data_IF_040726553176
#
_entry.id   IF_040726553176
#
_cell.length_a   1.000
_cell.length_b   1.000
_cell.length_c   1.000
_cell.angle_alpha   90.00
_cell.angle_beta   90.00
_cell.angle_gamma   90.00
#
_symmetry.space_group_name_H-M   'P 1'
#
loop_
_entity.id
_entity.type
_entity.pdbx_description
1 polymer ?
#
# COMPACT_ATOMS: atom_id res chain seq x y z
N UNK A 1 -46.24 -8.42 1.90
CA UNK A 1 -45.57 -9.28 0.76
C UNK A 1 -44.46 -9.25 1.66
N UNK A 2 -43.65 -10.59 1.29
CA UNK A 2 -42.43 -11.00 1.90
C UNK A 2 -41.58 -10.07 1.24
N UNK A 3 -40.24 -9.93 1.64
CA UNK A 3 -39.18 -8.88 0.74
C UNK A 3 -37.57 -10.03 0.95
N UNK A 4 -36.82 -9.33 0.62
CA UNK A 4 -35.80 -10.11 -0.35
C UNK A 4 -35.03 -9.95 1.60
N UNK A 5 -33.93 -10.81 1.91
CA UNK A 5 -33.11 -10.13 2.89
C UNK A 5 -31.78 -9.99 2.63
N UNK A 6 -31.17 -8.56 2.71
CA UNK A 6 -29.73 -8.66 1.86
C UNK A 6 -29.19 -8.94 3.48
N UNK A 7 -27.88 -9.50 3.38
CA UNK A 7 -26.88 -9.35 4.81
C UNK A 7 -25.76 -9.13 4.30
N UNK A 8 -25.10 -8.37 5.19
CA UNK A 8 -23.68 -7.68 4.92
C UNK A 8 -22.73 -7.60 6.12
N UNK A 9 -21.36 -7.56 5.91
CA UNK A 9 -20.52 -8.06 7.54
C UNK A 9 -20.90 -6.66 8.09
N UNK A 10 -20.84 -5.57 7.82
CA UNK A 10 -20.79 -4.50 8.97
C UNK A 10 -22.09 -2.98 9.04
N UNK A 11 -22.72 -2.69 9.70
CA UNK A 11 -23.52 -1.88 10.27
C UNK A 11 -23.57 -0.51 9.30
N UNK A 12 -22.30 -0.33 9.23
CA UNK A 12 -22.11 1.00 8.28
C UNK A 12 -22.26 0.54 6.48
N UNK A 13 -21.81 -0.47 5.95
CA UNK A 13 -22.38 -1.06 4.98
C UNK A 13 -24.39 -0.88 5.06
N UNK A 14 -24.53 -1.57 5.54
CA UNK A 14 -25.82 -2.24 6.04
C UNK A 14 -26.40 -0.90 5.96
N UNK A 15 -26.50 0.38 6.51
CA UNK A 15 -26.58 1.60 6.05
C UNK A 15 -27.16 2.00 4.85
N UNK A 16 -25.75 2.15 4.30
CA UNK A 16 -25.45 2.12 2.92
C UNK A 16 -26.44 1.89 1.54
N UNK A 17 -26.15 0.29 1.88
CA UNK A 17 -26.74 0.02 1.14
C UNK A 17 -28.68 -0.37 1.31
N UNK A 18 -29.32 -0.07 2.14
CA UNK A 18 -30.27 0.35 2.99
C UNK A 18 -30.89 1.60 2.07
N UNK A 19 -29.93 2.68 2.15
CA UNK A 19 -30.26 3.48 1.36
C UNK A 19 -30.44 3.27 -0.39
N UNK A 20 -29.61 3.01 -0.93
CA UNK A 20 -29.98 2.59 -2.25
C UNK A 20 -31.14 2.01 -2.72
N UNK A 21 -31.37 0.80 -1.97
CA UNK A 21 -32.44 -0.46 -2.01
C UNK A 21 -33.55 -0.20 -1.88
N UNK A 22 -33.47 0.94 -0.77
CA UNK A 22 -34.72 1.57 0.12
C UNK A 22 -35.95 0.37 0.34
N UNK A 23 -36.95 1.21 0.61
CA UNK A 23 -38.30 -0.41 1.45
C UNK A 23 -38.40 -1.45 1.13
N UNK A 24 -37.73 -1.81 -0.37
CA UNK A 24 -38.02 -2.91 -1.52
C UNK A 24 -37.27 -3.67 -0.67
N UNK A 25 -35.99 -3.83 -0.12
CA UNK A 25 -35.37 -4.71 0.66
C UNK A 25 -35.07 -4.24 1.78
N UNK A 26 -34.74 -5.46 2.76
CA UNK A 26 -34.46 -5.16 4.19
C UNK A 26 -33.10 -5.62 4.51
N UNK A 27 -32.13 -4.96 4.98
CA UNK A 27 -30.62 -5.20 5.10
C UNK A 27 -30.07 -5.29 6.71
N UNK A 28 -29.50 -6.18 6.48
CA UNK A 28 -29.00 -6.36 8.50
C UNK A 28 -27.78 -6.96 7.92
N UNK A 29 -26.71 -6.61 9.16
CA UNK A 29 -25.41 -7.04 9.29
C UNK A 29 -24.95 -7.81 9.99
N UNK A 30 -24.09 -9.31 9.80
CA UNK A 30 -23.50 -9.84 10.59
C UNK A 30 -22.87 -9.54 11.97
N UNK A 31 -22.02 -8.48 11.56
CA UNK A 31 -20.99 -8.07 12.65
C UNK A 31 -19.89 -8.93 12.43
N UNK A 32 -19.22 -9.34 10.84
CA UNK A 32 -18.26 -10.11 10.87
C UNK A 32 -18.64 -11.24 10.92
N UNK A 33 -17.91 -12.45 11.28
CA UNK A 33 -17.67 -13.91 11.31
C UNK A 33 -19.14 -14.41 12.28
N UNK A 34 -19.52 -14.99 12.29
CA UNK A 34 -20.54 -15.21 12.86
C UNK A 34 -20.39 -17.01 13.52
N UNK A 35 -19.35 -18.06 13.15
CA UNK A 35 -18.99 -19.01 13.31
C UNK A 35 -17.70 -18.84 13.46
N UNK A 36 -17.06 -19.36 14.31
CA UNK A 36 -15.84 -19.92 14.55
C UNK A 36 -14.88 -21.09 15.30
N UNK A 37 -13.91 -21.89 14.65
CA UNK A 37 -13.65 -22.82 15.73
C UNK A 37 -13.39 -22.43 17.17
N UNK A 38 -13.96 -23.47 18.28
CA UNK A 38 -13.78 -23.15 19.78
C UNK A 38 -12.33 -22.80 20.07
N UNK A 39 -12.59 -21.57 20.64
CA UNK A 39 -11.45 -20.77 21.28
C UNK A 39 -11.14 -21.34 22.65
N UNK A 40 -12.27 -22.13 23.33
CA UNK A 40 -12.43 -22.54 25.26
C UNK A 40 -13.06 -24.16 24.86
N UNK A 41 -12.26 -24.67 26.44
CA UNK A 41 -12.67 -25.92 26.30
C UNK A 41 -14.64 -25.86 26.58
N UNK A 42 -15.37 -25.21 26.92
CA UNK A 42 -16.68 -24.77 26.84
C UNK A 42 -17.23 -24.83 26.09
N UNK A 43 -16.79 -24.15 24.86
CA UNK A 43 -17.20 -24.25 23.58
C UNK A 43 -17.59 -25.73 22.53
N UNK A 44 -16.30 -26.34 22.93
CA UNK A 44 -16.38 -27.57 22.30
C UNK A 44 -17.34 -28.49 22.60
N UNK A 45 -18.26 -28.88 21.44
CA UNK A 45 -19.36 -30.09 21.11
C UNK A 45 -19.36 -30.79 21.91
N UNK A 46 -20.39 -31.13 22.35
CA UNK A 46 -20.21 -32.90 23.12
C UNK A 46 -19.81 -33.95 22.18
N UNK A 47 -19.96 -33.76 21.16
CA UNK A 47 -20.06 -34.87 20.07
C UNK A 47 -17.56 -34.98 19.95
N UNK A 48 -17.64 -34.06 20.28
CA UNK A 48 -16.35 -34.18 19.68
C UNK A 48 -15.10 -33.84 21.29
N UNK A 49 -16.05 -33.52 22.56
CA UNK A 49 -15.42 -33.59 23.69
C UNK A 49 -14.62 -34.56 24.25
N UNK A 50 -14.86 -36.17 23.69
CA UNK A 50 -14.16 -37.39 23.91
C UNK A 50 -13.02 -37.41 23.12
N UNK A 51 -12.74 -36.65 22.05
CA UNK A 51 -11.64 -36.80 21.07
C UNK A 51 -10.21 -36.16 21.49
N UNK A 52 -9.12 -36.54 21.41
CA UNK A 52 -8.46 -36.19 21.38
C UNK A 52 -7.27 -34.60 20.76
N UNK A 53 -8.21 -34.71 19.39
CA UNK A 53 -7.98 -33.25 19.15
C UNK A 53 -9.50 -32.22 19.53
N UNK A 54 -10.77 -32.88 20.38
CA UNK A 54 -12.14 -32.08 20.14
C UNK A 54 -11.22 -30.57 20.46
N UNK A 55 -10.52 -30.60 21.50
CA UNK A 55 -10.16 -29.22 21.75
C UNK A 55 -9.06 -28.36 20.93
N UNK A 56 -8.94 -28.98 19.81
CA UNK A 56 -8.40 -28.17 18.57
C UNK A 56 -9.77 -27.42 17.59
N UNK A 57 -11.07 -28.65 17.45
CA UNK A 57 -12.00 -28.50 17.16
C UNK A 57 -11.59 -28.20 15.51
N UNK A 58 -10.57 -29.25 14.82
CA UNK A 58 -10.27 -30.21 14.08
C UNK A 58 -9.72 -31.68 13.64
N UNK A 59 -10.84 -32.40 12.91
CA UNK A 59 -10.79 -33.77 13.21
C UNK A 59 -9.42 -34.33 12.27
N UNK A 60 -8.23 -33.96 12.93
CA UNK A 60 -6.52 -34.33 12.41
C UNK A 60 -6.55 -36.09 12.06
N UNK A 61 -7.96 -36.74 12.86
CA UNK A 61 -7.86 -38.73 12.68
C UNK A 61 -8.37 -38.49 11.16
N UNK A 62 -8.92 -37.71 10.38
CA UNK A 62 -9.81 -37.69 8.97
C UNK A 62 -9.46 -36.70 8.27
N UNK A 63 -10.32 -36.05 7.52
CA UNK A 63 -9.48 -35.58 6.26
C UNK A 63 -10.33 -33.86 6.72
N UNK A 64 -9.74 -33.37 8.00
CA UNK A 64 -9.13 -32.50 9.35
C UNK A 64 -10.80 -31.64 8.97
N UNK A 65 -11.73 -32.07 9.13
CA UNK A 65 -13.10 -31.46 8.89
C UNK A 65 -12.90 -30.39 10.37
N UNK A 66 -13.49 -29.43 10.00
CA UNK A 66 -13.70 -28.16 10.91
C UNK A 66 -15.04 -27.88 11.92
N UNK A 67 -15.15 -28.16 13.03
CA UNK A 67 -16.04 -27.85 14.33
C UNK A 67 -16.53 -26.58 14.38
N UNK A 68 -17.28 -26.09 13.65
CA UNK A 68 -17.51 -24.61 14.27
C UNK A 68 -18.83 -24.14 14.84
N UNK A 69 -18.70 -23.06 15.74
CA UNK A 69 -19.13 -23.34 17.11
C UNK A 69 -19.63 -21.37 16.82
N UNK A 70 -21.21 -21.45 17.44
CA UNK A 70 -21.45 -19.88 17.03
C UNK A 70 -20.81 -19.10 19.26
N UNK A 71 -19.86 -18.40 18.48
CA UNK A 71 -19.24 -17.49 19.83
C UNK A 71 -20.34 -16.90 20.56
N UNK A 72 -20.09 -16.75 21.83
CA UNK A 72 -21.28 -16.05 23.30
C UNK A 72 -21.99 -15.23 22.73
N UNK A 73 -20.86 -13.95 22.29
CA UNK A 73 -21.28 -12.79 22.18
C UNK A 73 -22.00 -12.30 20.33
N UNK A 74 -22.14 -13.55 19.67
CA UNK A 74 -22.30 -13.56 18.39
C UNK A 74 -23.71 -13.74 18.51
N UNK A 75 -24.47 -15.00 19.29
CA UNK A 75 -25.82 -15.43 19.77
C UNK A 75 -26.91 -14.57 19.53
N UNK A 76 -26.95 -13.39 19.87
CA UNK A 76 -27.88 -12.73 19.96
C UNK A 76 -28.06 -12.01 18.47
N UNK A 77 -27.12 -11.50 18.12
CA UNK A 77 -26.65 -11.26 16.42
C UNK A 77 -27.63 -12.62 15.34
N UNK A 78 -27.19 -13.83 15.83
CA UNK A 78 -27.72 -15.02 14.67
C UNK A 78 -28.96 -15.16 15.30
N UNK A 79 -29.66 -15.03 16.05
CA UNK A 79 -31.40 -14.90 16.40
C UNK A 79 -31.45 -14.04 16.01
N UNK A 80 -31.08 -12.78 15.46
CA UNK A 80 -32.30 -11.69 15.18
C UNK A 80 -32.19 -11.93 13.04
N UNK A 81 -30.87 -12.52 12.93
CA UNK A 81 -30.74 -12.78 11.70
C UNK A 81 -31.85 -14.03 11.48
N UNK A 82 -31.91 -15.16 11.88
CA UNK A 82 -32.85 -16.36 12.06
C UNK A 82 -34.28 -15.59 12.20
N UNK A 83 -34.77 -14.78 12.56
CA UNK A 83 -36.01 -14.17 12.71
C UNK A 83 -36.07 -13.13 11.46
N UNK A 84 -35.07 -12.95 10.68
CA UNK A 84 -35.64 -11.90 9.49
C UNK A 84 -35.47 -12.65 8.57
N UNK A 85 -35.01 -13.95 8.44
CA UNK A 85 -35.32 -15.19 8.04
C UNK A 85 -36.26 -16.14 7.54
N UNK A 86 -37.23 -15.74 8.17
CA UNK A 86 -38.65 -16.30 8.37
C UNK A 86 -39.71 -15.81 7.52
N UNK A 87 -39.10 -14.36 7.54
CA UNK A 87 -39.90 -13.24 6.86
C UNK A 87 -39.74 -12.86 5.41
N UNK A 88 -38.42 -13.24 4.80
CA UNK A 88 -37.87 -13.05 3.40
C UNK A 88 -38.14 -13.71 2.47
N UNK A 89 -38.27 -13.01 1.16
CA UNK A 89 -38.45 -13.92 0.00
C UNK A 89 -37.44 -14.71 -0.44
N UNK A 90 -35.94 -14.04 -0.14
CA UNK A 90 -35.12 -14.67 -0.96
C UNK A 90 -33.66 -13.99 -0.04
N UNK A 91 -32.80 -14.45 -0.26
CA UNK A 91 -31.32 -14.67 0.98
C UNK A 91 -30.58 -13.94 -0.11
N UNK A 92 -30.03 -12.65 0.03
CA UNK A 92 -28.78 -12.11 -0.74
C UNK A 92 -27.56 -11.68 0.33
N UNK A 93 -26.58 -12.48 -0.36
CA UNK A 93 -25.44 -12.09 0.74
C UNK A 93 -25.08 -11.13 -0.24
N UNK A 94 -24.17 -9.88 0.15
CA UNK A 94 -23.66 -8.92 -0.28
C UNK A 94 -22.28 -8.72 0.85
N UNK A 95 -21.63 -9.63 1.47
CA UNK A 95 -20.37 -9.66 2.17
C UNK A 95 -18.90 -9.01 0.68
N UNK A 96 -17.73 -8.90 1.58
CA UNK A 96 -16.54 -7.98 0.65
C UNK A 96 -16.42 -8.96 -0.14
N UNK A 97 -16.06 -8.70 -1.55
CA UNK A 97 -15.22 -9.24 -2.33
C UNK A 97 -13.80 -10.55 -2.22
N UNK A 98 -13.68 -10.58 -1.31
CA UNK A 98 -12.66 -11.73 -0.91
C UNK A 98 -12.49 -12.92 -0.51
N UNK A 99 -12.14 -13.95 -0.15
CA UNK A 99 -12.00 -15.44 0.38
C UNK A 99 -12.76 -14.72 1.67
N UNK A 100 -12.68 -13.87 2.75
CA UNK A 100 -13.30 -14.12 4.03
C UNK A 100 -14.74 -13.55 4.13
N UNK A 101 -14.96 -12.42 2.99
CA UNK A 101 -16.21 -12.33 2.70
C UNK A 101 -17.26 -13.56 2.12
N UNK A 102 -16.54 -14.28 1.44
CA UNK A 102 -17.43 -15.75 0.59
C UNK A 102 -17.10 -16.88 1.58
N UNK A 103 -16.30 -16.77 2.38
CA UNK A 103 -16.18 -17.54 3.72
C UNK A 103 -17.73 -16.96 4.95
N UNK A 104 -17.61 -16.06 4.92
CA UNK A 104 -18.47 -15.63 5.98
C UNK A 104 -20.17 -15.68 5.28
N UNK A 105 -20.34 -15.57 3.53
CA UNK A 105 -21.36 -15.60 3.00
C UNK A 105 -21.75 -17.36 2.94
N UNK A 106 -20.86 -18.44 3.31
CA UNK A 106 -20.89 -19.69 3.31
C UNK A 106 -21.23 -19.99 4.63
N UNK A 107 -20.97 -19.52 5.75
CA UNK A 107 -21.29 -19.61 7.49
C UNK A 107 -22.49 -19.16 7.47
N UNK A 108 -23.32 -17.95 7.04
CA UNK A 108 -24.52 -17.74 6.96
C UNK A 108 -25.48 -18.61 6.50
N UNK A 109 -25.14 -19.28 5.08
CA UNK A 109 -26.00 -20.11 4.12
C UNK A 109 -26.29 -21.27 5.40
N UNK A 110 -25.22 -21.80 6.06
CA UNK A 110 -24.81 -23.02 6.88
C UNK A 110 -25.46 -22.89 8.13
N UNK A 111 -25.43 -21.52 8.67
CA UNK A 111 -26.28 -21.75 10.01
C UNK A 111 -27.49 -21.19 9.66
N UNK A 112 -28.04 -20.69 8.78
CA UNK A 112 -29.37 -19.93 8.80
C UNK A 112 -30.37 -21.20 7.77
N UNK A 113 -29.86 -21.94 7.15
CA UNK A 113 -30.33 -22.71 6.63
C UNK A 113 -31.33 -22.63 5.80
N UNK A 114 -31.23 -21.64 4.76
CA UNK A 114 -32.65 -21.04 4.32
C UNK A 114 -33.22 -21.91 3.49
N UNK A 115 -34.46 -21.89 3.16
CA UNK A 115 -35.89 -22.64 2.70
C UNK A 115 -35.92 -21.61 1.27
N UNK A 116 -35.27 -20.49 1.49
CA UNK A 116 -35.97 -20.10 0.14
C UNK A 116 -34.61 -19.46 -0.87
N UNK A 117 -34.56 -19.25 -2.07
CA UNK A 117 -33.23 -19.31 -3.06
C UNK A 117 -32.25 -18.40 -2.65
N UNK A 118 -31.44 -18.30 -2.43
CA UNK A 118 -29.88 -17.80 -1.76
C UNK A 118 -29.32 -17.41 -2.90
N UNK A 119 -28.37 -16.02 -3.03
CA UNK A 119 -27.81 -15.64 -3.64
C UNK A 119 -26.42 -14.61 -3.54
N UNK A 120 -25.39 -14.45 -4.08
CA UNK A 120 -24.42 -13.45 -3.79
C UNK A 120 -24.32 -13.06 -4.79
N UNK A 121 -24.32 -11.46 -4.53
CA UNK A 121 -23.48 -10.34 -5.16
C UNK A 121 -22.00 -10.11 -4.75
N UNK A 122 -21.22 -9.62 -5.75
CA UNK A 122 -20.39 -9.32 -5.43
C UNK A 122 -19.88 -7.46 -6.16
N UNK A 123 -19.55 -6.90 -4.92
CA UNK A 123 -18.83 -5.07 -5.77
C UNK A 123 -17.95 -5.02 -5.29
N UNK A 124 -17.20 -4.24 -5.93
CA UNK A 124 -15.91 -3.20 -5.47
C UNK A 124 -15.90 -1.78 -5.46
N UNK A 125 -16.68 -1.44 -4.98
CA UNK A 125 -17.28 0.09 -4.85
C UNK A 125 -18.73 -0.13 -4.34
N UNK A 126 -18.84 1.20 -3.40
CA UNK A 126 -20.28 0.73 -2.90
C UNK A 126 -20.94 2.21 -3.05
N UNK A 127 -20.89 2.32 -4.68
CA UNK A 127 -22.29 3.18 -5.01
C UNK A 127 -23.53 2.63 -5.11
N UNK A 128 -24.32 3.62 -5.67
CA UNK A 128 -25.79 3.04 -6.09
C UNK A 128 -26.04 2.58 -7.60
N UNK A 129 -24.92 2.78 -8.18
CA UNK A 129 -25.00 2.23 -9.85
C UNK A 129 -24.03 1.08 -9.73
N UNK A 130 -23.01 0.87 -8.91
CA UNK A 130 -22.57 -0.50 -8.57
C UNK A 130 -23.35 -1.71 -8.05
N UNK A 131 -24.05 -1.66 -6.84
CA UNK A 131 -25.19 -2.40 -6.28
C UNK A 131 -26.40 -2.85 -7.14
N UNK A 132 -26.24 -1.56 -7.74
CA UNK A 132 -27.65 -2.40 -8.86
C UNK A 132 -27.72 -3.27 -9.59
N UNK A 133 -26.38 -3.39 -10.53
CA UNK A 133 -25.58 -3.65 -11.71
C UNK A 133 -25.10 -5.48 -10.83
N UNK A 134 -24.64 -5.12 -9.58
CA UNK A 134 -24.45 -6.32 -8.50
C UNK A 134 -25.43 -7.21 -8.48
N UNK A 135 -26.65 -6.57 -8.21
CA UNK A 135 -28.17 -7.09 -8.22
C UNK A 135 -28.21 -7.84 -9.33
N UNK A 136 -28.40 -7.47 -10.51
CA UNK A 136 -28.30 -8.05 -11.96
C UNK A 136 -27.43 -9.35 -12.42
N UNK A 137 -26.31 -9.41 -11.84
CA UNK A 137 -25.67 -10.10 -11.66
C UNK A 137 -24.97 -11.20 -10.58
N UNK A 138 -26.34 -12.08 -10.09
CA UNK A 138 -26.13 -12.51 -9.19
C UNK A 138 -25.67 -14.60 -9.58
N UNK A 139 -24.51 -14.42 -8.68
CA UNK A 139 -24.03 -15.79 -8.46
C UNK A 139 -24.45 -16.57 -7.18
N UNK A 140 -23.65 -18.38 -6.98
CA UNK A 140 -23.66 -18.82 -5.73
C UNK A 140 -22.42 -18.66 -4.98
N UNK A 141 -22.23 -18.70 -3.92
CA UNK A 141 -21.33 -18.93 -3.16
C UNK A 141 -20.54 -19.68 -4.07
N UNK A 142 -19.04 -19.03 -3.65
CA UNK A 142 -17.78 -20.06 -4.46
C UNK A 142 -17.23 -20.65 -3.35
N UNK A 143 -17.53 -21.90 -3.61
CA UNK A 143 -17.35 -22.78 -2.54
C UNK A 143 -15.04 -23.17 -2.75
N UNK A 144 -14.13 -22.64 -3.92
CA UNK A 144 -13.41 -22.93 -3.57
C UNK A 144 -12.90 -21.40 -3.57
N UNK A 145 -12.92 -20.41 -2.96
CA UNK A 145 -12.56 -19.17 -2.00
C UNK A 145 -12.90 -19.75 -0.83
N UNK A 146 -14.09 -20.12 0.06
CA UNK A 146 -14.91 -20.99 0.51
C UNK A 146 -13.53 -21.67 1.72
N UNK A 147 -12.94 -22.95 0.58
CA UNK A 147 -12.35 -23.92 0.74
C UNK A 147 -10.86 -23.31 1.17
N UNK A 148 -10.61 -22.39 0.59
CA UNK A 148 -8.67 -21.72 0.42
C UNK A 148 -9.31 -20.85 1.84
N UNK A 149 -10.25 -20.23 2.56
CA UNK A 149 -10.23 -19.49 3.60
C UNK A 149 -10.22 -20.48 4.71
N UNK A 150 -10.93 -21.35 4.61
CA UNK A 150 -11.32 -22.58 5.54
C UNK A 150 -9.52 -23.35 5.89
N UNK A 151 -8.86 -23.35 4.48
CA UNK A 151 -7.82 -24.26 4.69
C UNK A 151 -6.33 -23.77 5.74
N UNK A 152 -6.76 -21.94 5.34
CA UNK A 152 -5.76 -21.28 6.28
C UNK A 152 -6.21 -21.01 7.24
N UNK A 153 -7.37 -21.06 7.90
CA UNK A 153 -8.21 -21.30 9.12
C UNK A 153 -7.66 -22.61 10.36
N UNK A 154 -7.42 -23.78 9.37
CA UNK A 154 -7.34 -24.93 9.98
C UNK A 154 -5.49 -24.75 10.29
N UNK A 155 -4.64 -24.41 8.82
CA UNK A 155 -3.05 -24.44 9.16
C UNK A 155 -2.63 -23.42 10.14
N UNK A 156 -3.21 -22.34 10.21
CA UNK A 156 -3.22 -21.48 11.14
C UNK A 156 -3.48 -21.82 12.75
N UNK A 157 -4.45 -22.73 13.06
CA UNK A 157 -4.86 -23.44 14.06
C UNK A 157 -4.09 -24.56 13.93
N UNK A 158 -4.03 -25.20 13.37
CA UNK A 158 -2.62 -26.47 13.97
C UNK A 158 -1.27 -26.04 14.03
N UNK A 159 -0.96 -25.01 13.76
CA UNK A 159 0.26 -24.35 13.77
C UNK A 159 0.44 -23.48 15.20
N UNK A 160 -0.68 -23.18 15.42
CA UNK A 160 -1.10 -22.37 16.59
C UNK A 160 -1.15 -22.89 17.93
N UNK A 161 -1.68 -23.90 17.50
CA UNK A 161 -2.31 -25.00 19.24
C UNK A 161 -0.74 -25.69 19.49
N UNK A 162 -0.30 -26.11 18.19
CA UNK A 162 0.83 -27.23 18.49
C UNK A 162 2.18 -26.18 18.56
N UNK A 163 2.63 -25.23 18.44
CA UNK A 163 3.64 -24.80 18.85
C UNK A 163 3.45 -23.57 19.52
N UNK A 164 2.34 -22.91 20.35
CA UNK A 164 2.60 -22.35 21.47
C UNK A 164 2.78 -22.94 22.53
N UNK A 165 2.56 -24.45 23.37
CA UNK A 165 3.07 -25.22 24.34
C UNK A 165 4.55 -25.18 24.52
N UNK A 166 5.59 -25.34 23.24
CA UNK A 166 6.46 -24.76 23.14
C UNK A 166 6.81 -23.78 23.77
N UNK A 167 7.23 -22.27 23.12
CA UNK A 167 7.62 -21.20 23.48
C UNK A 167 6.86 -20.88 24.87
N UNK A 168 6.17 -21.57 25.28
CA UNK A 168 5.69 -21.52 26.94
C UNK A 168 6.67 -22.13 27.83
N UNK A 169 7.67 -23.20 27.54
CA UNK A 169 8.28 -24.11 28.03
C UNK A 169 9.87 -23.60 27.71
N UNK A 170 9.79 -22.87 26.83
CA UNK A 170 11.05 -22.86 26.50
C UNK A 170 11.55 -21.16 26.21
N UNK A 171 10.79 -20.29 26.37
CA UNK A 171 10.84 -18.90 25.79
C UNK A 171 10.03 -17.66 27.04
N UNK A 172 8.69 -18.25 26.95
CA UNK A 172 8.13 -17.63 28.08
C UNK A 172 6.52 -17.72 28.12
N UNK A 173 6.09 -18.06 28.71
CA UNK A 173 4.45 -18.45 29.09
C UNK A 173 3.56 -17.67 28.29
N UNK A 174 2.53 -17.77 27.73
CA UNK A 174 1.37 -16.45 27.47
C UNK A 174 1.87 -15.61 25.70
N UNK A 175 3.04 -16.31 25.34
CA UNK A 175 3.31 -16.51 23.62
C UNK A 175 2.31 -17.16 23.13
N UNK A 176 2.25 -16.61 21.53
CA UNK A 176 1.34 -16.97 20.70
C UNK A 176 2.69 -17.53 19.63
N UNK A 177 2.60 -18.40 19.22
CA UNK A 177 2.72 -18.89 18.20
C UNK A 177 2.07 -18.48 16.64
N UNK A 178 2.93 -17.76 15.54
CA UNK A 178 2.19 -17.30 14.48
C UNK A 178 2.69 -17.44 13.12
N UNK A 179 2.15 -18.54 11.83
CA UNK A 179 2.95 -19.17 11.04
C UNK A 179 3.61 -17.23 10.20
N UNK A 180 3.05 -16.70 9.77
CA UNK A 180 3.35 -15.42 9.07
C UNK A 180 4.25 -14.22 10.24
N UNK A 181 3.54 -14.29 11.69
CA UNK A 181 4.17 -13.23 12.26
C UNK A 181 5.51 -13.48 12.87
N UNK A 182 6.41 -14.79 12.75
CA UNK A 182 7.22 -15.46 13.54
C UNK A 182 8.38 -15.16 12.60
N UNK A 183 7.98 -15.28 10.89
CA UNK A 183 8.84 -14.63 9.81
C UNK A 183 8.84 -13.25 10.22
N UNK A 184 7.91 -12.43 10.14
CA UNK A 184 8.13 -11.00 9.93
C UNK A 184 9.31 -10.24 11.35
N UNK A 185 8.94 -11.39 12.42
CA UNK A 185 9.62 -11.19 13.62
C UNK A 185 11.18 -11.17 13.52
N UNK A 186 11.35 -12.50 12.52
CA UNK A 186 12.45 -12.81 11.85
C UNK A 186 13.53 -12.17 11.03
N UNK A 187 12.63 -11.20 10.09
CA UNK A 187 13.21 -10.44 8.97
C UNK A 187 13.57 -9.14 10.47
N UNK A 188 12.77 -8.55 11.14
CA UNK A 188 13.31 -7.38 11.86
C UNK A 188 14.56 -7.89 12.54
N UNK A 189 14.85 -9.09 13.54
CA UNK A 189 15.89 -9.24 13.79
C UNK A 189 16.98 -9.51 13.27
N UNK A 190 16.96 -10.82 11.80
CA UNK A 190 18.18 -10.34 10.85
C UNK A 190 18.77 -9.29 10.54
N UNK A 191 17.90 -7.89 10.20
CA UNK A 191 18.42 -6.59 10.23
C UNK A 191 18.97 -6.16 11.06
N UNK A 192 18.84 -6.56 12.19
CA UNK A 192 19.29 -6.04 13.47
C UNK A 192 20.40 -6.54 14.05
N UNK A 193 20.75 -8.37 13.64
CA UNK A 193 21.86 -8.41 14.03
C UNK A 193 22.77 -8.14 12.80
N UNK A 194 22.56 -7.71 11.57
CA UNK A 194 23.14 -7.27 10.58
C UNK A 194 23.96 -5.91 11.18
N UNK A 195 23.08 -5.09 11.82
CA UNK A 195 23.48 -3.77 12.79
C UNK A 195 24.37 -3.83 13.22
N UNK A 196 24.22 -5.11 14.56
CA UNK A 196 25.29 -5.23 15.51
C UNK A 196 26.90 -6.02 14.93
N UNK A 197 26.58 -6.88 13.76
CA UNK A 197 27.48 -6.97 13.19
C UNK A 197 28.78 -6.18 12.21
N UNK A 198 27.69 -4.49 11.77
CA UNK A 198 28.25 -3.70 11.09
C UNK A 198 29.82 -3.21 11.50
N UNK A 199 30.80 -3.02 10.59
CA UNK A 199 32.00 -2.52 11.31
C UNK A 199 32.14 -0.76 10.31
N UNK A 200 32.10 0.52 11.16
CA UNK A 200 32.38 1.71 10.56
C UNK A 200 33.24 1.45 10.12
N UNK A 201 33.86 2.09 8.56
CA UNK A 201 35.08 2.62 7.82
C UNK A 201 35.09 4.09 7.69
N UNK A 202 36.11 5.07 7.85
CA UNK A 202 36.34 6.14 7.85
C UNK A 202 37.13 6.43 6.04
N UNK A 203 36.04 7.60 5.26
CA UNK A 203 36.85 8.31 4.45
C UNK A 203 36.80 9.42 4.34
N UNK A 204 37.28 10.10 3.67
CA UNK A 204 37.54 11.33 3.42
C UNK A 204 37.05 11.62 1.78
N UNK A 205 36.65 12.68 1.54
CA UNK A 205 36.60 13.54 0.09
C UNK A 205 36.78 15.44 0.22
N UNK A 206 36.07 15.96 -0.83
CA UNK A 206 36.20 17.25 -0.48
C UNK A 206 35.43 18.29 -1.36
N UNK A 207 34.38 18.85 -0.26
CA UNK A 207 33.63 19.67 -1.27
C UNK A 207 34.04 21.06 -1.56
N UNK A 208 33.35 21.23 -2.58
CA UNK A 208 34.21 22.41 -2.89
C UNK A 208 32.63 24.14 -3.23
N UNK A 209 33.12 24.70 -2.73
CA UNK A 209 31.88 25.85 -3.00
C UNK A 209 32.23 26.99 -4.59
N UNK A 210 31.80 26.56 -5.57
CA UNK A 210 31.97 26.87 -6.63
C UNK A 210 30.97 28.32 -7.22
N UNK A 211 32.13 28.96 -7.76
CA UNK A 211 31.02 30.31 -8.74
C UNK A 211 31.55 30.00 -9.74
N UNK A 212 29.85 30.04 -10.68
CA UNK A 212 29.78 30.36 -12.22
C UNK A 212 28.93 31.54 -12.24
N UNK A 213 29.60 33.01 -12.70
CA UNK A 213 28.52 33.66 -12.72
C UNK A 213 28.43 34.83 -11.85
N UNK A 214 27.16 34.58 -11.00
CA UNK A 214 26.57 35.06 -10.04
C UNK A 214 25.85 33.59 -8.64
N UNK A 215 26.16 32.59 -9.89
CA UNK A 215 25.57 31.93 -8.83
C UNK A 215 26.63 30.58 -8.38
N UNK A 216 26.60 30.27 -7.08
CA UNK A 216 27.47 29.65 -6.81
C UNK A 216 26.97 28.11 -6.48
N UNK A 217 28.04 27.01 -6.68
CA UNK A 217 26.99 25.34 -6.65
C UNK A 217 28.00 24.67 -5.29
N UNK A 218 27.88 23.49 -4.97
CA UNK A 218 28.64 22.86 -4.74
C UNK A 218 29.12 21.51 -5.78
N UNK A 219 30.23 21.35 -5.64
CA UNK A 219 30.71 20.16 -6.55
C UNK A 219 31.79 19.22 -5.24
N UNK A 220 31.82 17.82 -6.17
CA UNK A 220 32.55 16.95 -4.99
C UNK A 220 33.45 16.52 -5.54
N UNK A 221 34.44 16.39 -4.64
CA UNK A 221 35.66 15.16 -5.23
C UNK A 221 35.35 13.61 -5.84
N UNK A 222 35.49 13.66 -7.29
CA UNK A 222 35.28 12.54 -7.72
C UNK A 222 36.61 11.69 -8.04
N UNK A 223 37.82 12.53 -8.26
CA UNK A 223 39.01 11.45 -9.15
C UNK A 223 40.44 12.27 -8.66
N UNK A 224 41.36 11.20 -8.09
CA UNK A 224 42.51 12.63 -8.57
C UNK A 224 43.56 11.58 -9.19
N UNK A 225 44.10 12.57 -10.54
CA UNK A 225 45.36 11.30 -10.96
C UNK A 225 44.84 10.27 -11.82
N UNK A 226 43.16 10.66 -12.02
CA UNK A 226 41.85 9.58 -12.54
C UNK A 226 41.53 8.51 -11.98
N UNK A 227 42.20 8.19 -11.00
CA UNK A 227 41.72 7.20 -9.74
C UNK A 227 40.40 7.80 -9.19
N UNK A 228 39.36 7.26 -9.17
CA UNK A 228 38.37 7.19 -8.31
C UNK A 228 38.36 7.66 -6.60
N UNK A 229 38.00 8.31 -6.03
CA UNK A 229 38.18 8.83 -4.91
C UNK A 229 37.13 7.57 -3.65
N UNK A 230 37.47 6.99 -2.94
CA UNK A 230 36.74 6.26 -2.36
C UNK A 230 35.29 6.91 -1.63
N UNK A 231 34.21 6.28 -1.49
CA UNK A 231 33.15 6.41 -0.85
C UNK A 231 32.52 5.27 0.10
N UNK A 232 31.58 5.63 0.66
CA UNK A 232 30.72 4.53 1.04
C UNK A 232 30.49 2.70 0.93
N UNK A 233 29.75 2.92 -0.87
CA UNK A 233 29.96 2.01 -1.23
C UNK A 233 30.99 1.19 -1.42
N UNK A 234 32.14 1.54 -1.31
CA UNK A 234 33.59 0.79 -1.70
C UNK A 234 33.76 0.00 -0.07
N UNK A 235 33.39 0.03 0.64
CA UNK A 235 33.46 -0.87 1.66
C UNK A 235 32.43 -1.51 1.92
N UNK A 236 33.26 -2.82 2.51
CA UNK A 236 31.82 -4.04 3.05
C UNK A 236 31.11 -3.52 4.28
N UNK A 237 30.20 -4.59 4.76
CA UNK A 237 29.89 -4.47 5.87
C UNK A 237 30.53 -4.81 7.16
N UNK A 238 31.97 -5.36 7.09
CA UNK A 238 32.97 -5.45 8.27
C UNK A 238 34.10 -3.62 8.00
N UNK A 239 33.67 -2.92 6.77
CA UNK A 239 34.32 -1.42 6.90
C UNK A 239 35.38 -1.98 6.41
N UNK A 240 35.68 -2.87 5.75
CA UNK A 240 36.86 -2.93 4.22
C UNK A 240 37.28 -3.28 3.08
N UNK A 241 37.81 -1.89 2.57
CA UNK A 241 37.62 -1.34 1.56
C UNK A 241 38.00 -3.08 0.36
N UNK A 242 36.77 -3.14 -0.76
CA UNK A 242 36.60 -3.98 -1.60
C UNK A 242 37.41 -3.79 -2.60
N UNK A 243 37.28 -2.37 -3.54
CA UNK A 243 38.07 -2.15 -4.31
C UNK A 243 39.35 -1.44 -4.09
N UNK A 244 40.51 -1.94 -5.00
CA UNK A 244 41.96 -2.03 -4.95
C UNK A 244 42.00 -1.12 -6.11
N UNK A 245 40.97 -0.22 -7.04
CA UNK A 245 40.92 0.69 -7.89
C UNK A 245 40.68 1.78 -7.28
N UNK A 246 40.18 1.97 -6.81
CA UNK A 246 40.19 3.33 -5.63
C UNK A 246 41.08 4.21 -4.95
N UNK A 247 41.27 5.34 -4.76
CA UNK A 247 42.24 6.21 -3.80
C UNK A 247 41.34 6.46 -2.81
N UNK A 248 41.43 5.38 -1.41
CA UNK A 248 41.02 6.27 0.14
C UNK A 248 41.88 7.44 0.33
N UNK A 249 40.66 8.11 0.80
CA UNK A 249 42.16 9.37 1.37
C UNK A 249 41.05 9.72 2.90
N UNK A 250 42.72 10.16 4.04
CA UNK A 250 42.37 10.36 5.62
C UNK A 250 42.63 11.90 4.91
N UNK A 251 42.01 11.98 6.66
CA UNK A 251 41.91 13.25 7.05
C UNK A 251 43.35 14.62 6.97
N UNK A 252 44.35 13.93 6.63
CA UNK A 252 45.50 14.54 6.05
C UNK A 252 45.90 14.61 4.87
N UNK A 253 45.71 13.76 4.10
CA UNK A 253 45.41 13.61 2.75
C UNK A 253 44.27 14.99 2.45
N UNK A 254 43.25 14.66 2.62
CA UNK A 254 42.10 15.39 2.19
C UNK A 254 42.31 17.11 2.55
N UNK A 255 43.01 17.19 3.64
CA UNK A 255 43.32 18.35 4.48
C UNK A 255 44.80 19.17 3.16
N UNK A 256 45.66 17.98 3.07
CA UNK A 256 46.83 18.60 1.86
C UNK A 256 46.32 19.19 0.57
N UNK A 257 45.43 18.23 -0.05
CA UNK A 257 44.55 18.33 -1.59
C UNK A 257 44.25 19.69 -1.29
N UNK A 258 42.79 20.04 -0.16
CA UNK A 258 42.74 21.40 -0.30
C UNK A 258 43.77 22.29 -0.28
N UNK A 259 44.90 22.33 0.41
CA UNK A 259 45.61 23.39 0.41
C UNK A 259 46.46 23.74 -1.07
N UNK A 260 46.47 22.71 -1.32
CA UNK A 260 47.13 22.62 -2.93
C UNK A 260 46.17 22.97 -3.82
N UNK A 261 45.30 23.05 -3.59
CA UNK A 261 44.43 22.79 -4.94
C UNK A 261 43.86 24.41 -4.75
N UNK A 262 43.95 25.03 -3.30
CA UNK A 262 43.63 26.61 -2.90
C UNK A 262 44.76 27.52 -4.13
N UNK A 263 45.59 27.31 -3.97
CA UNK A 263 46.65 27.85 -4.65
C UNK A 263 46.78 27.76 -5.95
N UNK A 264 45.74 27.12 -6.64
CA UNK A 264 45.77 27.11 -8.14
C UNK A 264 44.31 27.32 -8.51
N UNK A 265 44.48 28.64 -8.76
CA UNK A 265 42.80 29.23 -8.69
C UNK A 265 43.02 30.01 -10.30
N UNK A 266 42.04 30.13 -11.54
CA UNK A 266 40.47 29.26 -11.34
C UNK A 266 40.84 27.74 -11.71
N UNK A 267 39.80 26.87 -11.25
CA UNK A 267 39.71 25.33 -11.46
C UNK A 267 39.19 25.77 -13.11
N UNK A 268 38.86 24.73 -14.47
CA UNK A 268 38.69 24.56 -15.41
C UNK A 268 37.45 23.68 -15.48
N UNK A 269 36.37 24.28 -16.05
CA UNK A 269 34.96 23.13 -16.58
C UNK A 269 35.93 22.11 -17.72
N UNK A 270 35.69 20.74 -17.64
CA UNK A 270 36.38 19.84 -18.49
C UNK A 270 35.54 19.28 -19.03
N UNK A 271 34.05 18.85 -18.47
CA UNK A 271 33.03 18.36 -19.20
C UNK A 271 31.60 18.72 -18.80
N UNK A 272 30.93 19.30 -19.80
CA UNK A 272 29.34 19.54 -19.56
C UNK A 272 28.91 18.16 -20.31
N UNK A 273 27.94 17.75 -19.66
CA UNK A 273 26.66 16.73 -20.30
C UNK A 273 25.35 17.26 -20.04
N UNK A 274 24.75 17.60 -21.01
CA UNK A 274 22.81 17.49 -20.48
C UNK A 274 22.18 16.01 -20.80
N UNK A 275 21.43 15.56 -20.38
CA UNK A 275 21.02 14.46 -20.89
C UNK A 275 19.66 14.48 -20.85
N UNK A 276 18.57 14.85 -21.44
CA UNK A 276 17.02 14.19 -21.34
C UNK A 276 16.44 13.59 -20.45
N UNK A 277 15.59 13.45 -19.75
CA UNK A 277 15.06 11.49 -18.99
C UNK A 277 13.58 12.07 -18.75
N UNK A 278 13.12 11.26 -18.76
CA UNK A 278 11.11 11.13 -18.67
C UNK A 278 11.34 10.09 -17.64
N UNK A 279 10.59 10.43 -16.45
CA UNK A 279 9.83 10.19 -15.30
C UNK A 279 8.67 9.83 -15.29
N UNK A 280 8.15 8.28 -15.67
CA UNK A 280 6.92 8.13 -15.61
C UNK A 280 6.07 7.78 -14.40
N UNK A 281 4.94 8.38 -14.61
CA UNK A 281 4.10 8.29 -12.87
C UNK A 281 3.61 6.50 -12.51
N UNK A 282 3.86 6.34 -10.99
CA UNK A 282 3.45 5.74 -10.52
C UNK A 282 2.65 4.78 -10.26
N UNK A 283 1.90 3.83 -10.25
CA UNK A 283 0.58 2.81 -10.58
C UNK A 283 -0.24 3.54 -9.69
N UNK A 284 -1.60 3.38 -10.05
CA UNK A 284 -2.85 3.21 -8.84
C UNK A 284 -2.42 2.56 -7.64
N UNK A 285 -3.13 2.74 -5.94
CA UNK A 285 -2.69 2.16 -5.32
C UNK A 285 -3.20 0.50 -5.40
N UNK A 286 -1.81 -0.21 -4.74
CA UNK A 286 -2.56 -1.80 -3.91
C UNK A 286 -2.67 -1.16 -2.50
N UNK A 287 -3.11 -2.17 -1.25
CA UNK A 287 -3.24 -2.43 -0.74
C UNK A 287 -1.76 -1.74 -0.05
N UNK A 288 -0.46 -2.58 -0.63
CA UNK A 288 0.75 -2.56 0.29
C UNK A 288 1.38 -1.10 -0.04
N UNK A 289 0.91 -0.96 -1.09
CA UNK A 289 1.79 1.06 -1.61
C UNK A 289 0.88 1.71 -1.07
N UNK A 290 -0.85 1.64 -0.96
CA UNK A 290 -0.85 2.57 0.11
C UNK A 290 -0.74 2.65 1.46
N UNK A 291 -0.42 1.13 1.75
CA UNK A 291 0.40 1.43 3.46
C UNK A 291 1.34 2.00 3.83
N UNK A 292 2.43 2.02 2.66
CA UNK A 292 3.59 2.34 2.81
C UNK A 292 3.51 3.71 2.61
N UNK A 293 2.83 4.48 1.67
CA UNK A 293 2.87 5.85 1.23
C UNK A 293 2.22 6.14 2.37
N UNK A 294 1.20 5.74 3.02
CA UNK A 294 0.33 6.76 4.51
C UNK A 294 1.06 6.74 5.66
N UNK A 295 2.10 5.43 5.74
CA UNK A 295 3.11 5.82 6.84
C UNK A 295 4.51 6.40 6.22
N UNK A 296 4.78 6.88 5.12
CA UNK A 296 6.24 7.92 4.97
C UNK A 296 5.61 8.98 5.20
N UNK A 297 4.42 9.54 4.73
CA UNK A 297 3.61 10.71 4.44
C UNK A 297 2.84 11.31 5.19
N UNK A 298 1.99 10.57 6.02
CA UNK A 298 1.15 10.54 7.40
C UNK A 298 1.39 10.15 8.60
N UNK A 299 3.10 9.42 8.39
CA UNK A 299 2.80 8.88 9.92
C UNK A 299 1.94 7.69 10.30
N UNK A 300 1.02 7.25 9.68
CA UNK A 300 0.04 6.33 9.84
C UNK A 300 0.52 4.76 9.80
N UNK A 301 0.40 3.94 11.08
CA UNK A 301 0.05 2.72 10.86
C UNK A 301 -0.42 1.67 9.83
N UNK A 302 -0.06 0.98 9.34
CA UNK A 302 -1.04 -0.35 8.75
C UNK A 302 -2.46 0.06 9.14
N UNK A 303 -2.52 -0.80 10.18
CA UNK A 303 -3.70 -0.82 10.98
C UNK A 303 -5.05 0.77 11.13
N UNK A 304 -3.91 1.77 11.31
CA UNK A 304 -4.98 2.65 11.30
C UNK A 304 -5.36 3.17 9.65
N UNK A 305 -4.13 2.94 8.69
CA UNK A 305 -4.58 3.07 7.31
C UNK A 305 -5.77 2.52 6.87
N UNK A 306 -5.88 0.99 7.07
CA UNK A 306 -6.78 -0.01 6.43
C UNK A 306 -8.10 0.41 7.29
N UNK A 307 -8.14 0.86 8.63
CA UNK A 307 -9.37 1.19 9.39
C UNK A 307 -9.96 2.88 8.75
N UNK A 308 -9.47 3.87 8.17
CA UNK A 308 -9.54 4.59 7.74
C UNK A 308 -10.08 4.37 5.78
N UNK A 309 -9.43 3.58 5.70
CA UNK A 309 -9.70 2.77 4.32
C UNK A 309 -10.95 2.12 4.41
N UNK A 310 -11.65 1.35 5.23
CA UNK A 310 -12.40 0.63 5.47
C UNK A 310 -13.91 1.62 5.31
N UNK A 311 -13.85 2.70 6.02
CA UNK A 311 -14.85 3.95 6.44
C UNK A 311 -14.82 4.14 4.90
N UNK A 312 -14.15 4.69 4.41
CA UNK A 312 -14.20 5.72 3.15
C UNK A 312 -14.71 4.15 2.15
N UNK A 313 -14.45 3.13 2.14
CA UNK A 313 -15.28 1.75 1.13
C UNK A 313 -16.90 1.65 1.65
N UNK A 314 -16.77 1.71 2.92
CA UNK A 314 -18.56 1.27 3.42
C UNK A 314 -19.55 2.25 3.18
N UNK A 315 -18.82 3.70 3.41
CA UNK A 315 -19.48 4.70 3.25
C UNK A 315 -19.68 6.46 4.25
N UNK A 316 -19.32 7.78 3.90
CA UNK A 316 -19.34 8.13 4.22
C UNK A 316 -20.57 9.17 4.27
N UNK A 317 -20.89 9.82 5.36
CA UNK A 317 -21.90 10.48 5.51
C UNK A 317 -21.23 12.29 4.87
N UNK A 318 -21.85 12.45 3.62
CA UNK A 318 -21.84 13.39 2.32
C UNK A 318 -22.44 14.61 3.38
N UNK A 319 -23.16 14.74 4.10
CA UNK A 319 -24.56 15.61 4.15
C UNK A 319 -25.37 15.77 3.25
N UNK A 320 -26.65 16.63 3.31
CA UNK A 320 -27.77 16.56 2.47
C UNK A 320 -28.47 14.78 2.36
N UNK A 321 -28.28 14.30 2.89
CA UNK A 321 -28.93 12.81 3.00
C UNK A 321 -27.99 11.94 2.12
N UNK A 322 -26.51 12.11 1.44
CA UNK A 322 -25.69 11.77 0.96
C UNK A 322 -24.68 10.96 1.68
N UNK A 323 -24.35 9.16 1.05
CA UNK A 323 -23.92 8.26 1.72
C UNK A 323 -23.65 7.38 0.84
N UNK A 324 -21.87 7.20 0.22
CA UNK A 324 -21.65 6.71 -0.37
C UNK A 324 -20.39 6.32 0.14
N UNK A 325 -19.99 5.10 -0.46
CA UNK A 325 -18.31 4.90 -0.59
C UNK A 325 -17.69 5.67 -1.16
N UNK A 326 -16.56 6.12 -0.73
CA UNK A 326 -15.44 7.09 -1.72
C UNK A 326 -14.45 6.73 -2.02
N UNK A 327 -14.32 5.07 -2.04
CA UNK A 327 -12.93 4.44 -2.28
C UNK A 327 -13.40 3.20 -2.81
N UNK A 328 -13.10 2.61 -4.00
CA UNK A 328 -12.84 1.50 -4.14
C UNK A 328 -12.24 0.35 -2.76
N UNK A 329 -12.55 -1.14 -2.98
CA UNK A 329 -12.48 -1.94 -2.06
C UNK A 329 -10.66 -1.84 -1.82
N UNK A 330 -10.47 -1.61 -0.58
CA UNK A 330 -8.95 -1.65 -0.10
C UNK A 330 -8.32 -2.28 -0.15
N UNK A 331 -8.87 -3.66 -0.09
CA UNK A 331 -7.83 -5.34 -0.05
C UNK A 331 -7.68 -5.48 -1.47
N UNK A 332 -6.83 -4.87 -2.37
CA UNK A 332 -6.24 -5.27 -3.85
C UNK A 332 -5.29 -5.31 -3.69
N UNK A 333 -4.30 -6.38 -4.49
CA UNK A 333 -3.10 -6.44 -5.47
C UNK A 333 -3.00 -5.97 -6.49
N UNK A 334 -3.94 -5.00 -7.29
CA UNK A 334 -4.22 -4.91 -8.82
C UNK A 334 -3.87 -3.72 -8.61
N UNK A 335 -3.47 -2.99 -10.08
CA UNK A 335 -3.26 -1.28 -9.66
C UNK A 335 -4.00 -0.90 -11.06
N UNK A 336 -4.79 -2.07 -11.96
CA UNK A 336 -5.78 -1.92 -12.91
C UNK A 336 -7.37 -1.35 -12.38
N UNK A 337 -7.14 -0.24 -13.51
CA UNK A 337 -8.31 0.47 -13.89
C UNK A 337 -9.74 0.28 -14.40
N UNK A 338 -10.65 0.50 -14.07
CA UNK A 338 -11.95 0.20 -14.84
C UNK A 338 -11.94 1.27 -16.15
N UNK A 339 -12.43 0.81 -17.09
CA UNK A 339 -12.66 1.71 -18.19
C UNK A 339 -13.81 3.05 -17.86
N UNK A 340 -14.70 3.14 -17.29
CA UNK A 340 -15.21 3.82 -16.22
C UNK A 340 -14.60 4.90 -15.54
N UNK A 341 -13.08 4.22 -14.73
CA UNK A 341 -12.67 5.19 -14.21
C UNK A 341 -11.01 5.97 -14.45
N UNK A 342 -10.88 5.19 -15.62
CA UNK A 342 -9.89 5.75 -16.72
C UNK A 342 -10.50 7.16 -17.36
N UNK A 343 -11.88 7.29 -17.34
CA UNK A 343 -12.41 7.96 -18.57
C UNK A 343 -12.43 9.20 -17.63
N UNK A 344 -12.91 8.81 -16.12
CA UNK A 344 -13.14 9.85 -15.37
C UNK A 344 -12.23 10.70 -14.90
N UNK A 345 -10.85 9.71 -14.87
CA UNK A 345 -9.37 10.28 -14.22
C UNK A 345 -8.64 11.11 -15.58
N UNK A 346 -9.09 11.01 -16.80
CA UNK A 346 -8.78 11.86 -17.83
C UNK A 346 -9.72 13.47 -18.07
N UNK A 347 -10.71 13.15 -17.41
CA UNK A 347 -11.47 13.91 -17.59
C UNK A 347 -10.77 15.31 -16.17
N UNK A 348 -10.92 14.69 -15.09
CA UNK A 348 -9.96 15.50 -13.77
C UNK A 348 -8.90 15.73 -14.21
N UNK A 349 -8.15 14.75 -14.64
CA UNK A 349 -6.58 15.50 -15.47
C UNK A 349 -6.87 16.89 -16.47
N UNK A 350 -7.60 17.09 -17.53
CA UNK A 350 -7.53 17.67 -18.41
C UNK A 350 -8.49 19.13 -17.94
N UNK A 351 -9.36 18.96 -16.96
CA UNK A 351 -9.94 19.96 -15.77
C UNK A 351 -9.17 20.60 -14.87
N UNK A 352 -8.43 20.21 -14.48
CA UNK A 352 -7.99 20.70 -13.71
C UNK A 352 -6.09 20.54 -13.99
N UNK A 353 -5.55 20.62 -14.54
CA UNK A 353 -4.16 20.18 -15.31
C UNK A 353 -4.02 21.21 -16.36
N UNK A 354 -4.94 20.69 -17.30
CA UNK A 354 -5.36 20.98 -18.84
C UNK A 354 -4.78 19.99 -20.00
N UNK A 355 -5.15 20.03 -20.97
CA UNK A 355 -4.64 19.11 -22.01
C UNK A 355 -3.56 18.25 -21.96
N UNK A 356 -2.42 19.26 -22.10
CA UNK A 356 -1.05 18.85 -22.11
C UNK A 356 -0.78 17.55 -21.17
N UNK A 357 -0.72 17.49 -19.86
CA UNK A 357 -1.05 16.68 -19.00
C UNK A 357 -1.70 15.37 -18.91
N UNK A 358 -2.85 14.96 -20.17
CA UNK A 358 -2.98 13.79 -20.03
C UNK A 358 -2.75 13.47 -21.76
N UNK A 359 -1.82 12.60 -21.79
CA UNK A 359 -1.66 11.66 -23.31
C UNK A 359 -2.21 10.52 -23.80
N UNK A 360 -3.45 9.83 -22.73
CA UNK A 360 -4.21 8.66 -23.40
C UNK A 360 -4.11 8.07 -21.65
N UNK A 361 -4.92 7.06 -22.01
CA UNK A 361 -5.34 6.41 -21.14
C UNK A 361 -3.71 5.01 -20.69
N UNK A 362 -3.80 5.02 -19.30
CA UNK A 362 -2.40 4.46 -18.56
C UNK A 362 -3.10 3.20 -18.31
N UNK A 363 -2.35 2.17 -18.76
CA UNK A 363 -2.78 0.75 -17.84
C UNK A 363 -1.61 0.28 -17.47
N UNK A 364 -1.60 -0.41 -16.01
CA UNK A 364 -0.49 -0.57 -15.49
C UNK A 364 -0.54 -2.33 -15.54
N UNK A 365 0.39 -3.26 -15.84
CA UNK A 365 0.26 -4.53 -15.63
C UNK A 365 0.20 -5.12 -14.00
N UNK A 366 -0.66 -5.85 -13.38
CA UNK A 366 -0.91 -5.96 -12.06
C UNK A 366 0.18 -7.86 -12.35
N UNK A 367 1.13 -7.30 -11.61
CA UNK A 367 2.11 -9.17 -11.27
C UNK A 367 1.39 -10.05 -10.90
N UNK A 368 0.04 -10.21 -10.67
CA UNK A 368 -0.23 -11.62 -9.34
C UNK A 368 -0.51 -12.46 -10.20
N UNK A 369 -0.46 -13.70 -9.64
CA UNK A 369 -0.58 -14.74 -10.18
C UNK A 369 -2.21 -15.53 -10.07
N UNK A 370 -3.02 -15.01 -9.27
CA UNK A 370 -4.61 -15.19 -8.98
C UNK A 370 -5.58 -14.74 -9.62
N UNK A 371 -5.33 -14.82 -10.84
CA UNK A 371 -6.55 -13.50 -11.54
C UNK A 371 -7.83 -14.08 -11.53
N UNK A 372 -8.54 -14.87 -10.29
CA UNK A 372 -10.07 -14.98 -10.10
C UNK A 372 -10.63 -13.90 -9.52
N UNK A 373 -9.70 -13.16 -8.23
CA UNK A 373 -10.31 -12.47 -7.72
C UNK A 373 -10.34 -11.02 -9.22
N UNK A 374 -11.16 -10.48 -9.48
CA UNK A 374 -11.02 -9.32 -10.83
C UNK A 374 -11.00 -7.76 -10.02
N UNK A 375 -10.03 -7.93 -9.17
CA UNK A 375 -9.83 -6.77 -8.49
C UNK A 375 -9.30 -5.56 -9.38
N UNK A 376 -10.28 -4.22 -8.87
CA UNK A 376 -9.60 -2.68 -9.46
C UNK A 376 -8.52 -2.33 -8.47
N UNK A 377 -7.60 -1.24 -8.91
CA UNK A 377 -7.05 -0.62 -7.57
C UNK A 377 -7.68 -0.20 -6.80
N UNK A 378 -6.69 0.28 -6.03
CA UNK A 378 -7.52 1.44 -4.68
C UNK A 378 -7.61 3.06 -5.56
N UNK A 379 -8.93 3.24 -5.91
CA UNK A 379 -9.07 4.69 -6.30
C UNK A 379 -10.18 5.51 -6.22
N UNK A 380 -10.58 6.64 -6.42
CA UNK A 380 -11.65 6.98 -5.81
C UNK A 380 -13.22 6.40 -7.02
N UNK A 381 -14.35 6.39 -6.03
CA UNK A 381 -15.21 5.76 -6.31
C UNK A 381 -15.97 6.99 -7.65
N UNK A 382 -15.63 8.45 -7.66
CA UNK A 382 -15.99 9.30 -8.75
C UNK A 382 -14.49 10.18 -8.59
N UNK A 383 -14.22 10.60 -9.97
CA UNK A 383 -12.65 10.98 -9.59
C UNK A 383 -13.21 13.26 -9.58
N UNK A 384 -14.64 13.61 -9.76
CA UNK A 384 -15.43 14.46 -9.84
C UNK A 384 -15.47 15.32 -8.35
N UNK A 385 -15.22 14.27 -7.36
CA UNK A 385 -15.45 14.63 -5.58
C UNK A 385 -14.17 15.00 -5.69
N UNK A 386 -13.44 16.01 -5.70
CA UNK A 386 -11.96 16.38 -5.80
C UNK A 386 -11.99 16.27 -4.25
N UNK A 387 -10.71 16.21 -3.21
CA UNK A 387 -10.42 16.46 -2.22
C UNK A 387 -10.83 17.79 -1.66
N UNK A 388 -10.86 18.72 -2.03
CA UNK A 388 -11.15 20.43 -1.51
C UNK A 388 -12.44 20.11 -1.65
N UNK A 389 -13.39 19.42 -2.32
CA UNK A 389 -15.10 19.43 -2.17
C UNK A 389 -15.69 18.76 -1.29
N UNK A 390 -14.73 18.00 -0.57
CA UNK A 390 -15.14 16.83 0.90
C UNK A 390 -14.50 17.58 2.08
N UNK A 391 -13.69 18.70 1.90
CA UNK A 391 -13.03 19.83 3.22
C UNK A 391 -14.35 19.87 4.19
N UNK A 392 -15.46 19.85 4.29
CA UNK A 392 -16.26 19.97 5.38
C UNK A 392 -17.28 18.57 5.36
N UNK A 393 -17.09 17.28 4.44
CA UNK A 393 -17.54 15.77 5.05
C UNK A 393 -16.90 15.18 5.84
N UNK A 394 -14.94 15.38 5.26
CA UNK A 394 -14.66 13.98 6.32
C UNK A 394 -13.69 15.14 7.08
N UNK A 395 -13.44 13.67 8.29
CA UNK A 395 -12.43 13.88 9.10
C UNK A 395 -11.36 13.90 8.64
N UNK A 396 -10.65 14.83 9.26
CA UNK A 396 -8.95 14.88 8.69
C UNK A 396 -8.64 13.62 8.76
N UNK A 397 -8.14 12.51 9.32
CA UNK A 397 -7.73 11.36 8.54
C UNK A 397 -8.31 10.98 7.54
N UNK A 398 -9.59 10.77 7.51
CA UNK A 398 -10.50 10.16 6.31
C UNK A 398 -9.97 10.86 4.99
N UNK A 399 -10.04 12.39 5.65
CA UNK A 399 -9.72 13.42 4.21
C UNK A 399 -7.85 13.35 3.70
N UNK A 400 -7.11 13.14 4.74
CA UNK A 400 -5.65 12.60 4.40
C UNK A 400 -5.34 11.31 3.38
N UNK A 401 -6.12 10.21 4.25
CA UNK A 401 -6.04 8.70 2.97
C UNK A 401 -6.69 9.66 1.58
N UNK A 402 -8.17 9.69 2.04
CA UNK A 402 -8.85 10.16 0.44
C UNK A 402 -7.94 11.24 -0.11
N UNK A 403 -7.60 12.12 0.20
CA UNK A 403 -6.66 13.18 -0.70
C UNK A 403 -5.42 11.94 -1.78
N UNK A 404 -4.77 11.49 -0.57
CA UNK A 404 -3.92 10.49 -1.27
C UNK A 404 -4.21 9.68 -2.09
N UNK A 405 -5.28 9.07 -2.05
CA UNK A 405 -6.07 7.96 -3.34
C UNK A 405 -6.05 8.98 -4.45
N UNK A 406 -6.99 9.72 -4.15
CA UNK A 406 -7.53 10.26 -5.15
C UNK A 406 -6.24 10.87 -5.83
N UNK A 407 -4.91 11.89 -5.40
CA UNK A 407 -4.09 12.40 -5.89
C UNK A 407 -3.26 11.24 -7.01
N UNK A 408 -2.82 9.98 -6.28
CA UNK A 408 -2.46 8.72 -6.81
C UNK A 408 -2.85 8.49 -7.85
N UNK A 409 -4.48 8.60 -8.03
CA UNK A 409 -5.14 7.70 -9.07
C UNK A 409 -5.10 8.46 -10.19
N UNK A 410 -5.02 9.95 -9.31
CA UNK A 410 -5.35 11.11 -11.21
C UNK A 410 -3.73 11.26 -11.63
N UNK A 411 -2.56 11.33 -10.39
CA UNK A 411 -0.89 11.14 -11.04
C UNK A 411 -0.98 9.56 -12.51
N UNK A 412 -1.56 8.70 -11.62
CA UNK A 412 -1.69 7.31 -12.56
C UNK A 412 -1.58 7.75 -14.26
N UNK A 413 -2.49 8.95 -14.08
CA UNK A 413 -3.13 9.00 -15.57
C UNK A 413 -2.71 10.03 -16.34
N UNK A 414 -1.66 10.60 -15.49
CA UNK A 414 -0.87 11.95 -16.45
C UNK A 414 0.10 11.66 -17.51
N UNK A 415 0.64 12.56 -17.55
CA UNK A 415 1.81 12.94 -18.48
C UNK A 415 3.16 12.53 -17.91
N UNK A 416 4.11 11.81 -18.38
CA UNK A 416 5.87 11.82 -18.16
C UNK A 416 6.27 13.13 -17.93
N UNK A 417 6.75 13.19 -16.68
CA UNK A 417 8.13 14.40 -16.37
C UNK A 417 8.73 14.20 -17.49
N UNK A 418 8.82 15.39 -17.83
CA UNK A 418 10.30 16.21 -18.48
C UNK A 418 11.24 16.48 -17.88
N UNK A 419 12.45 16.04 -17.59
CA UNK A 419 13.71 16.16 -16.64
C UNK A 419 15.23 16.30 -17.51
N UNK A 420 15.78 17.11 -17.01
CA UNK A 420 17.19 17.47 -17.91
C UNK A 420 18.02 16.91 -16.89
N UNK A 421 19.07 16.65 -16.53
CA UNK A 421 20.09 16.07 -15.86
C UNK A 421 21.21 16.89 -16.30
N UNK A 422 21.92 18.22 -15.89
CA UNK A 422 23.26 18.61 -16.27
C UNK A 422 24.44 18.10 -15.60
N UNK A 423 25.52 17.11 -15.71
CA UNK A 423 26.92 16.14 -15.38
C UNK A 423 27.41 17.57 -15.23
N UNK A 424 28.54 17.97 -14.81
CA UNK A 424 29.76 18.95 -15.08
C UNK A 424 30.99 18.28 -14.38
N UNK A 425 31.64 18.20 -14.83
CA UNK A 425 33.38 17.93 -14.48
C UNK A 425 33.98 19.07 -14.59
N UNK A 426 34.67 19.34 -13.31
CA UNK A 426 35.74 20.94 -12.42
C UNK A 426 36.84 20.22 -12.36
N UNK A 427 37.78 20.49 -13.51
CA UNK A 427 39.38 20.18 -12.76
C UNK A 427 40.22 20.98 -12.48
N UNK A 428 40.14 20.80 -10.47
CA UNK A 428 41.51 21.60 -10.23
C UNK A 428 42.61 21.10 -10.44
N UNK A 429 44.00 21.25 -10.34
CA UNK A 429 45.44 20.97 -10.27
C UNK A 429 45.70 21.13 -8.82
N UNK A 430 47.00 20.40 -8.32
CA UNK A 430 47.15 20.33 -7.51
C UNK A 430 48.77 20.98 -7.55
N UNK A 431 49.45 21.34 -6.23
CA UNK A 431 50.78 21.85 -6.55
C UNK A 431 52.07 21.23 -7.49
N UNK A 432 51.78 19.84 -7.41
CA UNK A 432 52.81 18.73 -7.97
C UNK A 432 52.20 18.72 -9.76
N UNK A 433 50.89 19.26 -10.05
CA UNK A 433 50.82 18.75 -11.51
C UNK A 433 49.80 18.08 -11.50
N UNK A 434 49.03 17.00 -10.83
CA UNK A 434 48.11 16.05 -10.71
C UNK A 434 46.97 16.88 -10.80
N UNK A 435 45.74 16.14 -11.82
CA UNK A 435 44.40 16.66 -11.61
C UNK A 435 43.70 16.30 -10.90
N UNK A 436 42.47 17.08 -9.98
CA UNK A 436 41.81 16.42 -9.19
C UNK A 436 40.27 17.14 -9.85
N UNK A 437 39.75 16.18 -10.16
CA UNK A 437 38.52 16.32 -10.77
C UNK A 437 37.11 16.26 -9.78
N UNK A 438 35.90 17.33 -9.96
CA UNK A 438 35.15 17.64 -9.09
C UNK A 438 33.83 16.97 -10.21
N UNK A 439 33.38 16.72 -9.56
CA UNK A 439 31.49 16.80 -10.40
C UNK A 439 30.31 17.64 -10.06
N UNK A 440 29.95 18.29 -10.00
CA UNK A 440 28.75 18.77 -9.52
C UNK A 440 27.27 17.89 -10.63
N UNK A 441 26.42 17.86 -9.95
CA UNK A 441 25.26 17.41 -11.00
C UNK A 441 23.87 18.47 -10.80
N UNK A 442 22.91 19.12 -11.55
CA UNK A 442 22.41 19.49 -11.88
C UNK A 442 20.86 19.00 -12.44
N UNK A 443 20.19 18.94 -11.93
CA UNK A 443 17.93 18.51 -12.47
C UNK A 443 17.60 20.02 -12.69
N UNK A 444 16.57 20.14 -13.97
CA UNK A 444 15.65 20.58 -14.31
C UNK A 444 14.56 20.51 -14.75
N UNK A 445 13.30 20.63 -14.21
CA UNK A 445 12.04 20.18 -14.55
C UNK A 445 11.70 21.31 -15.90
N UNK A 446 11.71 20.50 -17.26
CA UNK A 446 11.29 20.86 -18.08
C UNK A 446 9.40 20.60 -18.67
N UNK A 447 9.32 19.46 -18.03
CA UNK A 447 7.75 19.80 -17.60
C UNK A 447 7.07 18.66 -16.61
N UNK A 448 6.93 19.29 -15.53
CA UNK A 448 6.64 18.21 -14.59
C UNK A 448 5.54 17.35 -14.71
N UNK A 449 4.89 16.97 -15.53
CA UNK A 449 3.86 15.91 -15.89
C UNK A 449 3.11 15.54 -14.45
N UNK A 450 3.12 14.20 -14.10
CA UNK A 450 2.40 14.19 -12.92
C UNK A 450 3.06 14.46 -11.48
N UNK A 451 4.39 14.86 -11.61
CA UNK A 451 4.78 15.54 -10.27
C UNK A 451 3.98 16.82 -9.87
N UNK A 452 3.07 17.36 -10.44
CA UNK A 452 2.28 18.37 -10.90
C UNK A 452 0.98 17.97 -9.31
N UNK A 453 1.07 16.91 -9.71
CA UNK A 453 -0.27 16.02 -8.77
C UNK A 453 0.00 15.40 -8.32
N UNK A 454 1.23 14.80 -7.81
CA UNK A 454 1.78 13.84 -7.43
C UNK A 454 3.79 13.29 -6.93
N UNK A 455 4.37 13.35 -6.03
CA UNK A 455 5.25 12.57 -5.50
C UNK A 455 5.52 12.06 -4.43
N UNK A 456 6.30 10.64 -4.72
CA UNK A 456 6.63 9.51 -3.77
C UNK A 456 7.46 9.90 -2.71
N UNK A 457 6.73 9.36 -1.55
CA UNK A 457 7.53 10.09 -0.30
C UNK A 457 7.07 11.55 -0.04
N UNK A 458 6.57 12.52 -0.75
CA UNK A 458 6.45 14.08 -0.04
C UNK A 458 5.07 14.15 -0.41
N UNK A 459 4.54 14.96 0.98
CA UNK A 459 3.33 15.62 0.74
C UNK A 459 2.74 16.89 -0.03
N UNK A 460 3.69 17.53 0.03
CA UNK A 460 3.82 18.96 -0.96
C UNK A 460 4.74 18.91 -2.31
N UNK A 461 4.00 18.47 -3.01
CA UNK A 461 4.52 18.38 -4.29
C UNK A 461 5.04 19.70 -4.80
N UNK A 462 4.94 20.50 -4.65
CA UNK A 462 4.95 22.35 -5.26
C UNK A 462 6.36 21.93 -4.30
N UNK A 463 6.34 21.76 -3.03
CA UNK A 463 7.51 22.05 -2.61
C UNK A 463 9.18 20.98 -2.62
N UNK A 464 8.48 19.97 -3.22
CA UNK A 464 9.36 18.86 -3.54
C UNK A 464 9.93 19.47 -4.84
N UNK A 465 9.15 19.97 -5.96
CA UNK A 465 9.37 20.30 -7.54
C UNK A 465 9.88 21.40 -6.99
N UNK A 466 10.60 22.37 -6.24
CA UNK A 466 11.62 23.52 -6.19
C UNK A 466 12.85 23.10 -5.63
N UNK A 467 12.74 21.72 -4.59
CA UNK A 467 13.97 21.43 -4.36
C UNK A 467 14.75 20.63 -5.02
N UNK A 468 13.75 19.83 -5.98
CA UNK A 468 14.20 19.30 -7.35
C UNK A 468 14.72 19.51 -8.05
N UNK A 469 14.26 21.02 -8.35
CA UNK A 469 15.29 22.03 -9.28
C UNK A 469 16.31 22.76 -9.26
N UNK A 470 17.35 22.03 -8.97
CA UNK A 470 18.73 22.19 -9.23
C UNK A 470 20.13 22.63 -10.30
N UNK A 471 19.25 23.82 -10.63
CA UNK A 471 19.85 24.21 -11.72
C UNK A 471 21.32 25.24 -11.79
N UNK A 472 22.03 24.47 -12.57
CA UNK A 472 23.31 24.70 -12.57
C UNK A 472 23.35 26.06 -13.69
N UNK A 473 24.48 27.05 -13.00
CA UNK A 473 24.83 28.11 -14.12
C UNK A 473 25.12 27.56 -15.32
N UNK A 474 24.95 27.92 -17.02
CA UNK A 474 25.93 27.93 -18.21
C UNK A 474 27.32 28.07 -18.17
N UNK A 475 27.79 26.68 -17.88
CA UNK A 475 28.81 26.67 -17.42
C UNK A 475 29.71 26.13 -19.36
N UNK A 476 30.99 26.42 -19.64
CA UNK A 476 31.99 26.37 -20.39
C UNK A 476 33.50 26.02 -20.42
#
# INVERSE_FOLDING_TARGET
MPIPLVIVESPAKARTLARFLGKKYRVEASYGHIRDLPESAAEVPAEIKGKSWGRLGIDTDGDFTPYYVVPGDKKKNVTALKAAMKDASELILATDPDREGEAISWHLKELLKPKVKVRRIVFHEITEEAVKAALAEQHDVDENLVRAQESRRILDRLYGYTLSPVLWKKVQTGLSAGRVQSVAVRVIVEREEERLAFRTASYWDLEAKLRGGAIEFPATLAKIGGQRVATGKDFDSKGVLESSTVKLLDETDARGLRETLMRKLPWSVTSVEEKPYSQRPAPPFTTSTLQQEANRKLGFSSERTMQIAQRLFQGMDLGGGDLEGLISYHRTDSTTLSNKALVEAQHAVVELYGADYHKGPRQYQTKVRNAQEAHEAIRPTDFRRTPASLERALESDEMRIYDLVWKRAVASQMADAKLLRTSVEITGETSNGVPATFNASGKAIEFAGYLRAYVEGSDDPSAELLEQDTVLPKLS
#
